data_IF_811192788362
#
_entry.id   IF_811192788362
#
_cell.length_a   1.000
_cell.length_b   1.000
_cell.length_c   1.000
_cell.angle_alpha   90.00
_cell.angle_beta   90.00
_cell.angle_gamma   90.00
#
_symmetry.space_group_name_H-M   'P 1'
#
loop_
_entity.id
_entity.type
_entity.pdbx_description
1 polymer ?
#
# COMPACT_ATOMS: atom_id res chain seq x y z
N UNK A 1 -14.27 -2.86 3.72
CA UNK A 1 -13.79 -2.04 3.09
C UNK A 1 -12.39 -2.01 2.48
N UNK A 2 -11.64 -1.90 1.31
CA UNK A 2 -10.31 -2.04 1.30
C UNK A 2 -9.54 -1.13 1.54
N UNK A 3 -8.17 -1.32 1.82
CA UNK A 3 -7.46 -0.71 2.27
C UNK A 3 -6.95 0.12 1.36
N UNK A 4 -6.55 1.52 1.76
CA UNK A 4 -6.38 2.94 0.32
C UNK A 4 -4.61 3.17 0.56
N UNK A 5 -4.40 3.77 -0.47
CA UNK A 5 -2.72 4.56 -0.28
C UNK A 5 -3.40 5.91 -1.08
N UNK A 6 -3.04 7.02 -0.35
CA UNK A 6 -3.20 8.30 -0.74
C UNK A 6 -1.78 8.46 -1.24
N UNK A 7 -1.81 9.35 -2.76
CA UNK A 7 -0.82 9.80 -3.54
C UNK A 7 -0.43 11.20 -3.14
N UNK A 8 0.06 11.79 -2.65
CA UNK A 8 0.18 13.38 -2.65
C UNK A 8 1.51 13.42 -2.74
N UNK A 9 1.52 14.95 -3.47
CA UNK A 9 3.13 15.40 -3.99
C UNK A 9 2.81 16.72 -3.79
N UNK A 10 3.96 17.67 -4.11
CA UNK A 10 4.14 19.27 -4.60
C UNK A 10 3.37 19.05 -5.82
N UNK A 11 3.11 20.44 -6.49
CA UNK A 11 3.04 20.61 -7.74
C UNK A 11 3.90 20.57 -8.94
N UNK A 12 3.56 19.65 -9.53
CA UNK A 12 4.58 19.58 -10.94
C UNK A 12 5.69 18.35 -10.66
N UNK A 13 5.27 17.87 -9.70
CA UNK A 13 6.14 16.24 -9.37
C UNK A 13 5.97 15.07 -9.90
N UNK A 14 4.76 15.18 -11.18
CA UNK A 14 4.04 14.04 -12.21
C UNK A 14 3.38 13.64 -11.33
N UNK A 15 2.63 13.51 -10.36
CA UNK A 15 1.74 13.02 -9.64
C UNK A 15 0.63 12.42 -10.53
N UNK A 16 0.29 13.60 -11.58
CA UNK A 16 -0.90 13.51 -12.35
C UNK A 16 -0.63 12.64 -13.79
N UNK A 17 0.23 12.54 -13.89
CA UNK A 17 1.03 11.51 -14.79
C UNK A 17 0.70 10.13 -14.28
N UNK A 18 1.61 10.08 -13.25
CA UNK A 18 1.40 8.34 -12.56
C UNK A 18 0.37 8.18 -12.25
N UNK A 19 -0.86 9.10 -11.60
CA UNK A 19 -2.13 8.74 -11.16
C UNK A 19 -2.55 8.39 -12.73
N UNK A 20 -2.32 8.82 -13.76
CA UNK A 20 -3.20 8.20 -15.12
C UNK A 20 -2.61 7.01 -15.14
N UNK A 21 -0.97 6.87 -15.45
CA UNK A 21 -0.84 5.62 -15.66
C UNK A 21 -1.22 4.51 -15.03
N UNK A 22 -1.35 4.89 -13.51
CA UNK A 22 -1.91 3.80 -12.65
C UNK A 22 -3.31 3.56 -13.22
N UNK A 23 -3.84 4.46 -13.59
CA UNK A 23 -5.41 4.32 -13.94
C UNK A 23 -5.94 3.75 -15.56
N UNK A 24 -4.99 3.76 -16.09
CA UNK A 24 -5.09 3.18 -17.63
C UNK A 24 -4.50 1.69 -17.62
N UNK A 25 -3.90 1.00 -16.31
CA UNK A 25 -3.22 0.12 -16.47
C UNK A 25 -5.11 -0.73 -16.00
N UNK A 26 -5.93 -0.26 -15.68
CA UNK A 26 -7.23 -0.82 -15.59
C UNK A 26 -7.32 -1.87 -16.08
N UNK A 27 -6.92 -2.89 -16.85
CA UNK A 27 -7.35 -4.27 -17.66
C UNK A 27 -7.99 -5.27 -16.57
N UNK A 28 -8.05 -4.88 -15.65
CA UNK A 28 -8.40 -5.85 -14.34
C UNK A 28 -10.10 -5.41 -13.99
N UNK A 29 -10.05 -3.98 -13.66
CA UNK A 29 -11.67 -3.68 -13.76
C UNK A 29 -12.57 -4.09 -14.56
N UNK A 30 -11.92 -4.10 -15.84
CA UNK A 30 -13.36 -5.43 -17.02
C UNK A 30 -13.30 -6.64 -16.13
N UNK A 31 -12.52 -6.68 -15.34
CA UNK A 31 -12.88 -8.65 -14.90
C UNK A 31 -13.47 -8.79 -13.47
N UNK A 32 -13.73 -7.04 -12.74
CA UNK A 32 -14.13 -7.21 -12.10
C UNK A 32 -15.53 -6.61 -11.17
N UNK A 33 -16.32 -7.65 -11.72
CA UNK A 33 -18.38 -7.40 -11.79
C UNK A 33 -18.33 -6.56 -11.06
N UNK A 34 -18.07 -6.21 -9.92
CA UNK A 34 -18.56 -4.99 -8.65
C UNK A 34 -18.10 -4.04 -8.34
N UNK A 35 -16.90 -3.32 -9.28
CA UNK A 35 -15.74 -2.48 -9.36
C UNK A 35 -16.60 -1.21 -9.47
N UNK A 36 -17.04 -0.47 -8.43
CA UNK A 36 -17.14 1.03 -8.55
C UNK A 36 -16.44 1.64 -8.89
N UNK A 37 -16.22 2.49 -9.89
CA UNK A 37 -15.55 3.22 -10.45
C UNK A 37 -15.89 4.74 -9.75
N UNK A 38 -14.63 5.12 -8.50
CA UNK A 38 -14.87 6.18 -7.87
C UNK A 38 -13.86 6.89 -8.24
N UNK A 39 -14.72 8.10 -8.73
CA UNK A 39 -13.36 9.30 -9.20
C UNK A 39 -12.30 9.55 -8.23
N UNK A 40 -11.30 10.08 -9.39
CA UNK A 40 -10.05 9.40 -8.02
C UNK A 40 -9.31 8.45 -7.22
N UNK A 41 -9.98 6.96 -7.72
CA UNK A 41 -9.28 5.93 -7.30
C UNK A 41 -8.96 5.02 -8.37
N UNK A 42 -7.62 4.81 -8.38
CA UNK A 42 -6.98 3.70 -9.06
C UNK A 42 -7.00 2.38 -8.44
N UNK A 43 -7.24 1.07 -9.53
CA UNK A 43 -7.11 -0.06 -8.60
C UNK A 43 -6.35 -0.79 -9.42
N UNK A 44 -5.07 -0.91 -8.77
CA UNK A 44 -3.83 -1.50 -9.27
C UNK A 44 -3.77 -3.62 -9.27
N UNK A 45 -3.59 -4.27 -10.06
CA UNK A 45 -3.33 -5.41 -9.81
C UNK A 45 -2.27 -5.46 -9.35
N UNK A 46 -1.87 -6.48 -8.03
CA UNK A 46 -0.43 -7.13 -7.51
C UNK A 46 -0.23 -8.27 -8.22
N UNK A 47 1.19 -7.84 -9.20
CA UNK A 47 1.51 -8.86 -10.28
C UNK A 47 1.63 -10.43 -9.12
N UNK A 48 1.36 -11.58 -9.28
CA UNK A 48 1.97 -12.79 -8.93
C UNK A 48 2.07 -13.89 -9.62
N UNK A 49 3.27 -14.21 -9.87
CA UNK A 49 3.66 -15.16 -10.73
C UNK A 49 3.08 -16.35 -10.27
N UNK A 50 2.75 -16.91 -8.98
CA UNK A 50 2.38 -17.87 -8.41
C UNK A 50 0.96 -18.33 -9.27
N UNK A 51 0.16 -17.26 -9.73
CA UNK A 51 -1.17 -17.41 -10.34
C UNK A 51 -1.14 -18.20 -11.42
N UNK A 52 -0.37 -18.01 -12.94
CA UNK A 52 -0.23 -18.60 -13.93
C UNK A 52 0.08 -19.80 -13.14
N UNK A 53 1.51 -20.43 -12.90
CA UNK A 53 1.33 -21.48 -12.56
C UNK A 53 0.59 -22.48 -11.66
N UNK A 54 -0.35 -21.98 -10.87
CA UNK A 54 -1.55 -22.75 -10.13
C UNK A 54 -2.56 -22.73 -11.19
N UNK A 55 -2.69 -21.99 -12.19
CA UNK A 55 -3.85 -21.78 -13.46
C UNK A 55 -3.99 -23.13 -13.96
N UNK A 56 -2.25 -23.17 -14.16
CA UNK A 56 -1.98 -24.45 -15.05
C UNK A 56 -2.07 -25.68 -14.61
N UNK A 57 -1.90 -25.74 -13.68
CA UNK A 57 -2.22 -27.23 -12.98
C UNK A 57 -3.48 -27.52 -12.56
N UNK A 58 -4.46 -26.30 -12.64
CA UNK A 58 -6.28 -26.70 -12.31
C UNK A 58 -6.38 -26.44 -13.78
N UNK A 59 -6.18 -25.91 -14.82
CA UNK A 59 -6.67 -25.44 -16.16
C UNK A 59 -7.75 -24.81 -15.96
N UNK A 60 -7.40 -23.50 -15.31
CA UNK A 60 -8.67 -22.36 -15.03
C UNK A 60 -8.75 -21.28 -15.80
N UNK A 61 -9.79 -21.62 -16.19
CA UNK A 61 -10.02 -20.50 -17.26
C UNK A 61 -9.83 -18.91 -17.02
N UNK A 62 -9.72 -18.54 -15.88
CA UNK A 62 -9.38 -16.92 -15.10
C UNK A 62 -8.24 -16.97 -14.23
N UNK A 63 -7.34 -16.08 -14.23
CA UNK A 63 -6.55 -15.78 -13.42
C UNK A 63 -6.83 -14.42 -12.64
N UNK A 64 -7.24 -13.75 -11.48
CA UNK A 64 -7.89 -12.73 -10.66
C UNK A 64 -6.62 -12.62 -9.66
N UNK A 65 -5.83 -12.02 -9.96
CA UNK A 65 -4.35 -11.28 -8.78
C UNK A 65 -5.34 -9.96 -8.01
N UNK A 66 -4.59 -10.13 -6.37
CA UNK A 66 -4.98 -9.44 -5.46
C UNK A 66 -4.71 -7.86 -6.04
N UNK A 67 -5.62 -6.74 -5.26
CA UNK A 67 -5.39 -5.53 -5.88
C UNK A 67 -5.27 -4.91 -4.56
N UNK A 68 -4.50 -3.77 -4.96
CA UNK A 68 -4.44 -2.29 -4.10
C UNK A 68 -5.04 -1.05 -4.66
N UNK A 69 -5.95 -0.74 -3.96
CA UNK A 69 -6.79 1.13 -4.32
C UNK A 69 -5.74 1.80 -3.91
N UNK A 70 -4.83 2.97 -4.95
CA UNK A 70 -4.92 4.30 -4.70
C UNK A 70 -5.50 5.20 -5.61
N UNK A 71 -5.65 6.39 -4.27
CA UNK A 71 -6.42 7.52 -4.22
C UNK A 71 -5.61 8.62 -4.35
N UNK A 72 -5.54 9.39 -5.76
CA UNK A 72 -5.54 10.65 -6.11
C UNK A 72 -5.59 11.68 -5.09
N UNK A 73 -4.75 12.32 -4.08
CA UNK A 73 -4.82 13.24 -2.94
C UNK A 73 -4.55 14.80 -3.91
N UNK A 74 -5.56 15.68 -3.92
CA UNK A 74 -5.02 16.82 -4.61
C UNK A 74 -4.10 17.45 -3.79
N UNK A 75 -2.39 17.91 -4.31
CA UNK A 75 -1.43 18.52 -4.66
C UNK A 75 -1.69 19.39 -3.37
N UNK A 76 -0.65 19.43 -2.67
CA UNK A 76 -0.16 20.43 -1.09
C UNK A 76 0.31 21.68 -1.09
N UNK A 77 -0.02 22.69 -1.50
CA UNK A 77 0.65 23.74 -1.30
C UNK A 77 1.16 24.25 0.19
N UNK A 78 2.49 24.97 0.49
CA UNK A 78 2.65 25.67 2.12
C UNK A 78 2.01 26.25 2.62
N UNK A 79 1.19 25.93 3.85
CA UNK A 79 0.52 27.02 4.56
C UNK A 79 -1.29 26.01 4.75
N UNK A 80 -0.91 24.77 3.85
CA UNK A 80 -2.36 23.91 4.30
C UNK A 80 -2.94 23.66 5.46
N UNK A 81 -1.83 23.60 6.24
CA UNK A 81 -2.29 23.30 7.67
C UNK A 81 -2.59 24.86 8.78
N UNK A 82 -2.42 26.09 8.22
CA UNK A 82 -2.97 27.01 8.61
C UNK A 82 -4.46 27.90 8.15
N UNK A 83 -4.59 27.24 6.75
CA UNK A 83 -5.25 27.83 5.51
C UNK A 83 -7.04 27.41 6.01
N UNK A 84 -7.70 28.09 5.13
CA UNK A 84 -9.35 28.04 5.46
C UNK A 84 -9.19 27.11 4.13
N UNK A 85 -10.31 26.04 3.85
CA UNK A 85 -10.55 25.37 2.23
C UNK A 85 -9.73 24.32 1.47
N UNK A 86 -9.02 24.61 1.20
CA UNK A 86 -8.17 23.48 -0.10
C UNK A 86 -7.27 22.94 0.82
N UNK A 87 -6.47 23.06 1.97
CA UNK A 87 -5.74 22.19 2.79
C UNK A 87 -6.55 21.51 3.73
N UNK A 88 -7.76 21.88 4.40
CA UNK A 88 -8.85 21.48 4.98
C UNK A 88 -8.98 20.03 4.66
N UNK A 89 -9.26 20.04 3.21
CA UNK A 89 -9.71 19.06 2.26
C UNK A 89 -8.53 18.30 1.99
N UNK A 90 -7.73 18.08 1.40
CA UNK A 90 -5.98 17.73 1.84
C UNK A 90 -5.72 16.90 3.00
N UNK A 91 -5.78 17.68 4.15
CA UNK A 91 -5.75 16.70 5.29
C UNK A 91 -6.56 15.78 5.71
N UNK A 92 -7.67 16.00 5.26
CA UNK A 92 -9.03 15.51 5.45
C UNK A 92 -8.87 14.18 4.41
N UNK A 93 -8.45 14.47 3.13
CA UNK A 93 -8.36 13.01 2.13
C UNK A 93 -7.70 12.05 2.98
N UNK A 94 -6.19 12.77 3.16
CA UNK A 94 -5.08 11.49 3.38
C UNK A 94 -5.57 11.23 4.89
N UNK A 95 -6.54 11.96 5.75
CA UNK A 95 -6.85 11.10 6.97
C UNK A 95 -7.82 10.24 6.69
N UNK A 96 -8.54 9.50 5.85
CA UNK A 96 -9.29 8.51 5.18
C UNK A 96 -8.27 8.19 4.61
N UNK A 97 -7.50 7.72 3.97
CA UNK A 97 -6.21 6.66 3.23
C UNK A 97 -5.44 6.22 4.71
N UNK A 98 -5.31 4.74 4.63
CA UNK A 98 -4.72 3.60 5.68
C UNK A 98 -3.13 4.19 5.13
N UNK A 99 -2.29 4.57 4.07
CA UNK A 99 -0.86 4.90 4.25
C UNK A 99 -0.90 5.65 2.76
N UNK A 100 0.36 6.67 3.24
CA UNK A 100 0.58 7.63 2.52
C UNK A 100 1.82 7.13 1.44
N UNK A 101 1.54 7.58 0.06
CA UNK A 101 2.66 7.72 -1.22
C UNK A 101 2.81 8.91 -1.28
N UNK A 102 3.77 9.46 -1.05
CA UNK A 102 4.56 10.68 -1.39
C UNK A 102 5.41 10.87 -2.52
N UNK A 103 4.91 11.07 -3.85
CA UNK A 103 5.59 11.38 -4.83
C UNK A 103 6.41 12.28 -4.93
N UNK A 104 7.93 12.54 -5.20
CA UNK A 104 9.42 13.25 -5.40
C UNK A 104 9.39 13.28 -6.62
N UNK A 105 9.92 14.39 -6.39
CA UNK A 105 10.41 14.84 -7.80
C UNK A 105 11.58 14.87 -7.97
N UNK A 106 12.62 14.37 -8.98
CA UNK A 106 13.74 13.88 -9.10
C UNK A 106 14.11 14.13 -10.63
N UNK A 107 13.25 14.39 -11.43
CA UNK A 107 13.45 14.79 -12.66
C UNK A 107 13.74 16.48 -13.29
N UNK A 108 14.62 16.38 -14.39
CA UNK A 108 15.32 17.47 -14.61
C UNK A 108 14.69 18.14 -15.60
N UNK A 109 13.22 18.67 -15.69
CA UNK A 109 12.94 19.38 -17.12
C UNK A 109 12.75 21.02 -16.98
N UNK A 110 13.57 21.53 -18.11
CA UNK A 110 13.63 23.00 -18.15
C UNK A 110 12.20 23.64 -18.20
N UNK A 111 11.29 23.06 -18.95
CA UNK A 111 10.15 23.06 -19.35
C UNK A 111 8.95 23.09 -18.07
N UNK A 112 9.78 22.46 -17.58
CA UNK A 112 8.62 21.88 -16.32
C UNK A 112 9.03 23.34 -14.74
N UNK A 113 8.36 24.09 -14.10
CA UNK A 113 8.66 25.11 -13.56
C UNK A 113 8.66 24.01 -11.82
N UNK A 114 9.67 24.52 -10.99
CA UNK A 114 9.53 23.83 -10.16
C UNK A 114 9.03 24.96 -8.85
N UNK A 115 7.79 24.39 -7.79
CA UNK A 115 7.61 25.46 -7.12
C UNK A 115 8.29 26.46 -6.12
N UNK A 116 9.80 25.67 -5.57
CA UNK A 116 10.75 26.80 -5.30
C UNK A 116 11.61 27.12 -5.86
N UNK A 117 11.74 27.06 -7.34
CA UNK A 117 12.74 27.40 -8.87
C UNK A 117 13.80 26.50 -8.44
N UNK A 118 14.47 25.34 -7.66
CA UNK A 118 15.11 24.18 -7.17
C UNK A 118 14.97 22.57 -7.29
N UNK A 119 14.88 21.95 -8.20
CA UNK A 119 14.75 20.53 -7.75
C UNK A 119 15.43 19.78 -6.09
N UNK A 120 14.75 19.28 -5.20
CA UNK A 120 15.43 19.22 -4.37
C UNK A 120 14.74 18.31 -3.39
N UNK A 121 15.05 17.09 -3.73
CA UNK A 121 13.89 15.20 -2.64
C UNK A 121 14.05 15.73 -1.72
N UNK A 122 14.93 16.00 -0.70
CA UNK A 122 15.10 16.09 0.38
C UNK A 122 13.91 17.63 0.62
N UNK A 123 13.85 18.65 0.55
CA UNK A 123 13.02 19.52 0.55
C UNK A 123 11.63 19.65 0.57
N UNK A 124 11.43 19.02 -0.90
CA UNK A 124 10.42 18.42 -1.28
C UNK A 124 9.13 17.51 0.22
N UNK A 125 10.25 16.31 0.03
CA UNK A 125 9.86 15.80 1.57
C UNK A 125 9.41 16.34 2.91
N UNK A 126 10.42 17.43 3.28
CA UNK A 126 10.51 18.02 4.64
C UNK A 126 9.03 18.58 4.32
N UNK A 127 8.72 19.49 3.49
CA UNK A 127 7.59 20.31 3.12
C UNK A 127 5.87 19.67 3.32
N UNK A 128 5.88 18.47 3.06
CA UNK A 128 5.20 18.11 3.28
C UNK A 128 5.12 17.51 4.57
N UNK A 129 6.27 16.91 5.15
CA UNK A 129 6.58 16.24 6.66
C UNK A 129 5.75 17.21 7.57
N UNK A 130 6.48 18.76 7.34
CA UNK A 130 6.19 19.77 8.00
C UNK A 130 4.20 19.84 8.02
N UNK A 131 3.61 20.19 7.02
CA UNK A 131 2.43 20.63 7.14
C UNK A 131 1.51 19.48 7.73
N UNK A 132 2.09 18.05 7.77
CA UNK A 132 1.47 17.04 8.65
C UNK A 132 1.52 16.95 9.98
N UNK A 133 3.46 17.46 10.37
CA UNK A 133 3.44 17.65 11.82
C UNK A 133 2.56 18.79 12.50
N UNK A 134 2.85 19.79 11.72
CA UNK A 134 1.63 20.64 12.20
C UNK A 134 0.10 20.61 12.74
N UNK A 135 -0.26 19.94 11.44
CA UNK A 135 -1.65 19.59 11.81
C UNK A 135 -2.06 18.18 12.71
N UNK A 136 -0.83 17.35 13.48
CA UNK A 136 -1.28 16.68 14.02
C UNK A 136 -0.50 17.16 15.60
N UNK A 137 0.60 18.03 15.47
CA UNK A 137 0.39 18.94 16.49
C UNK A 137 -0.84 19.80 17.30
N UNK A 138 -1.70 20.25 15.99
CA UNK A 138 -2.77 21.20 16.45
C UNK A 138 -3.41 20.07 16.95
N UNK A 139 -4.10 18.79 16.29
CA UNK A 139 -4.48 17.68 16.58
C UNK A 139 -4.72 17.33 18.16
N UNK A 140 -3.25 16.98 18.35
CA UNK A 140 -2.83 16.42 19.78
C UNK A 140 -2.80 17.53 21.05
N UNK A 141 -2.74 19.11 20.57
CA UNK A 141 -2.98 20.43 21.79
C UNK A 141 -4.37 20.31 21.60
N UNK A 142 -5.01 20.31 21.08
CA UNK A 142 -6.43 20.08 21.22
C UNK A 142 -6.77 19.16 22.23
N UNK A 143 -6.34 17.59 22.02
CA UNK A 143 -6.93 16.46 22.76
C UNK A 143 -6.31 17.01 24.41
N UNK A 144 -4.91 17.40 24.37
CA UNK A 144 -4.31 17.51 25.74
C UNK A 144 -5.09 17.64 27.11
N UNK A 145 -6.11 18.65 26.95
CA UNK A 145 -6.87 19.49 28.22
C UNK A 145 -7.79 18.29 28.56
N UNK A 146 -8.61 17.16 27.44
CA UNK A 146 -8.98 16.42 27.94
C UNK A 146 -8.71 15.34 28.35
N UNK A 147 -7.59 14.79 27.51
CA UNK A 147 -7.08 13.91 28.27
C UNK A 147 -6.76 13.56 29.69
N UNK A 148 -6.18 15.03 29.96
CA UNK A 148 -5.24 15.41 31.52
C UNK A 148 -6.41 15.34 32.78
N UNK A 149 -7.61 15.59 31.98
CA UNK A 149 -9.16 15.81 32.92
C UNK A 149 -9.44 14.30 33.27
N UNK A 150 -9.74 13.45 32.24
CA UNK A 150 -9.97 12.16 31.96
C UNK A 150 -9.30 11.26 33.05
N UNK A 151 -8.07 11.08 32.87
CA UNK A 151 -6.61 10.55 33.80
C UNK A 151 -6.59 10.87 35.26
N UNK A 152 -7.66 12.16 35.51
CA UNK A 152 -7.58 12.71 36.75
C UNK A 152 -8.64 11.54 37.45
N UNK A 153 -9.18 11.17 36.60
CA UNK A 153 -10.67 10.52 37.21
C UNK A 153 -10.61 9.17 36.82
N UNK A 154 -10.02 8.40 35.67
CA UNK A 154 -10.10 6.96 35.54
C UNK A 154 -8.52 6.92 35.50
N UNK A 155 -7.76 5.49 35.91
CA UNK A 155 -6.21 4.95 35.83
C UNK A 155 -5.88 4.87 34.42
N UNK A 156 -6.94 4.42 33.82
CA UNK A 156 -6.90 3.41 32.87
C UNK A 156 -6.54 4.38 31.39
N UNK A 157 -6.87 5.51 31.76
CA UNK A 157 -6.50 6.96 31.21
C UNK A 157 -5.16 7.50 31.03
N UNK A 158 -4.32 7.18 31.76
CA UNK A 158 -3.07 7.95 32.49
C UNK A 158 -1.72 7.62 31.25
N UNK A 159 -2.18 5.77 30.74
CA UNK A 159 -1.57 5.11 29.77
C UNK A 159 -2.00 5.99 28.23
N UNK A 160 -2.73 6.59 27.97
CA UNK A 160 -3.59 7.48 26.78
C UNK A 160 -3.05 8.93 26.79
N UNK A 161 -2.58 9.68 28.02
CA UNK A 161 -2.25 10.84 28.27
C UNK A 161 -0.87 11.10 28.34
N UNK A 162 0.18 9.74 28.75
CA UNK A 162 1.60 9.86 28.38
C UNK A 162 2.00 9.42 26.82
N UNK A 163 0.75 8.45 26.61
CA UNK A 163 1.20 8.75 24.81
C UNK A 163 1.43 9.27 23.76
N UNK A 164 -0.15 10.74 24.47
CA UNK A 164 -0.16 12.16 23.51
C UNK A 164 0.94 12.41 23.81
N UNK A 165 1.07 13.13 25.11
CA UNK A 165 2.46 13.55 25.65
C UNK A 165 3.91 13.22 24.80
N UNK A 166 4.21 11.99 24.51
CA UNK A 166 5.10 11.43 23.77
C UNK A 166 5.10 11.61 23.02
N UNK A 167 3.93 11.38 22.08
CA UNK A 167 3.72 11.99 20.15
C UNK A 167 3.99 12.93 19.93
N UNK A 168 3.25 14.39 21.03
CA UNK A 168 3.57 15.82 20.93
C UNK A 168 5.23 16.13 20.95
N UNK A 169 5.68 15.41 21.80
CA UNK A 169 7.14 15.53 21.89
C UNK A 169 8.07 15.26 21.13
N UNK A 170 7.35 13.88 20.03
CA UNK A 170 8.37 13.73 18.98
C UNK A 170 8.08 14.31 17.42
N UNK A 171 7.31 15.16 17.87
CA UNK A 171 6.68 16.13 16.55
C UNK A 171 6.84 17.38 16.34
N UNK A 172 7.25 17.87 17.96
CA UNK A 172 8.21 19.30 18.22
C UNK A 172 9.45 19.16 17.47
N UNK A 173 10.17 17.75 17.57
CA UNK A 173 11.15 17.28 17.07
C UNK A 173 11.48 17.54 15.71
N UNK A 174 10.54 17.95 14.40
CA UNK A 174 10.29 17.70 13.37
C UNK A 174 10.52 16.35 12.70
N UNK A 175 10.49 15.34 13.42
CA UNK A 175 10.07 13.32 13.24
C UNK A 175 8.82 13.54 13.08
N UNK A 176 8.11 12.18 12.19
CA UNK A 176 6.88 11.98 11.98
C UNK A 176 6.68 11.04 13.16
N UNK A 177 5.39 10.20 13.34
CA UNK A 177 5.67 9.56 14.19
C UNK A 177 5.98 8.32 13.53
N UNK A 178 5.43 7.60 12.57
CA UNK A 178 6.49 6.76 11.64
C UNK A 178 7.57 6.73 11.49
N UNK A 179 8.26 7.76 11.38
CA UNK A 179 10.25 7.37 11.29
C UNK A 179 10.38 7.28 12.65
N UNK A 180 10.09 7.29 13.77
CA UNK A 180 10.31 7.59 15.04
C UNK A 180 9.71 6.09 15.46
N UNK A 181 9.30 5.23 14.63
CA UNK A 181 8.92 4.09 14.93
C UNK A 181 7.93 4.20 16.26
N UNK A 182 7.23 5.40 16.32
CA UNK A 182 5.90 5.12 17.38
C UNK A 182 4.86 4.22 17.55
N UNK A 183 4.49 3.62 18.95
CA UNK A 183 3.42 3.31 18.90
C UNK A 183 2.38 4.05 19.25
N UNK A 184 1.48 3.97 17.94
CA UNK A 184 -0.03 4.98 18.23
C UNK A 184 -1.20 4.24 18.82
N UNK A 185 -1.10 3.26 19.35
CA UNK A 185 -1.80 2.21 19.55
C UNK A 185 -2.95 2.98 20.57
N UNK A 186 -2.34 3.38 21.94
CA UNK A 186 -3.10 3.89 22.64
C UNK A 186 -3.82 5.75 22.56
N UNK A 187 -3.80 5.60 21.30
CA UNK A 187 -4.16 7.49 21.21
C UNK A 187 -4.72 7.18 19.73
N UNK A 188 -4.86 6.03 18.94
CA UNK A 188 -5.32 5.71 18.07
C UNK A 188 -6.44 6.36 17.57
N UNK A 189 -7.73 6.43 18.53
CA UNK A 189 -8.88 7.56 18.17
C UNK A 189 -8.34 9.09 17.76
N UNK A 190 -7.10 9.37 18.43
CA UNK A 190 -6.60 10.95 17.63
C UNK A 190 -6.49 10.95 16.08
N UNK A 191 -6.34 9.87 15.53
CA UNK A 191 -6.23 9.78 13.25
C UNK A 191 -4.93 10.68 12.93
N UNK A 192 -4.14 10.17 13.55
CA UNK A 192 -2.73 11.12 13.39
C UNK A 192 -2.13 10.53 11.78
N UNK A 193 -1.98 11.98 11.34
CA UNK A 193 -1.56 11.74 9.74
C UNK A 193 -0.10 11.31 9.60
N UNK A 194 0.58 11.64 10.66
CA UNK A 194 1.98 11.68 10.93
C UNK A 194 2.45 9.77 11.16
N UNK A 195 1.43 8.95 11.43
CA UNK A 195 1.24 7.45 12.38
C UNK A 195 1.05 6.76 11.09
N UNK A 196 0.47 7.38 10.13
CA UNK A 196 0.48 6.42 8.98
C UNK A 196 1.60 6.00 8.33
N UNK A 197 2.03 4.67 7.40
CA UNK A 197 2.56 4.31 6.70
C UNK A 197 2.88 5.05 5.35
N UNK A 198 4.10 5.04 5.16
CA UNK A 198 5.12 6.07 4.23
C UNK A 198 5.39 5.32 3.14
N UNK A 199 5.10 5.42 2.51
CA UNK A 199 6.36 5.01 0.59
C UNK A 199 6.73 6.39 -0.07
N UNK A 200 7.61 6.27 -0.86
CA UNK A 200 7.62 7.08 -1.59
C UNK A 200 7.95 6.63 -2.87
N UNK A 201 7.84 7.35 -3.95
CA UNK A 201 8.35 7.34 -5.30
C UNK A 201 8.70 8.71 -5.48
N UNK A 202 10.06 8.53 -6.08
CA UNK A 202 11.03 9.35 -6.91
C UNK A 202 10.89 8.93 -8.46
N UNK A 203 10.36 10.19 -8.97
CA UNK A 203 9.72 10.64 -10.14
C UNK A 203 11.43 11.01 -10.86
N UNK A 204 11.89 10.10 -11.60
CA UNK A 204 13.60 10.27 -11.87
C UNK A 204 13.65 10.42 -13.57
N UNK A 205 14.51 11.16 -13.58
CA UNK A 205 15.16 10.63 -15.47
C UNK A 205 15.77 9.47 -15.38
N UNK A 206 16.07 8.87 -16.92
CA UNK A 206 16.58 7.45 -17.25
C UNK A 206 17.85 7.69 -16.50
N UNK A 207 18.35 8.25 -16.22
CA UNK A 207 19.90 8.17 -16.04
C UNK A 207 20.09 7.28 -14.76
N UNK A 208 19.21 8.39 -13.90
CA UNK A 208 19.13 8.00 -12.32
C UNK A 208 18.58 6.73 -12.29
N UNK A 209 17.67 5.99 -13.05
CA UNK A 209 16.97 4.89 -12.89
C UNK A 209 18.13 3.54 -13.08
N UNK A 210 19.25 3.93 -13.32
CA UNK A 210 20.41 2.71 -13.18
C UNK A 210 21.67 3.50 -12.28
N UNK A 211 21.45 4.31 -11.59
CA UNK A 211 22.32 5.07 -10.70
C UNK A 211 22.36 4.36 -9.15
N UNK A 212 22.33 3.65 -8.69
CA UNK A 212 22.79 3.12 -7.10
C UNK A 212 22.62 3.44 -5.98
N UNK A 213 24.04 4.55 -6.17
CA UNK A 213 24.27 5.50 -5.50
C UNK A 213 23.44 6.36 -5.33
N UNK A 214 22.84 6.92 -6.27
CA UNK A 214 21.72 8.33 -5.59
C UNK A 214 20.99 7.26 -5.67
N UNK A 215 19.90 6.51 -5.97
CA UNK A 215 19.07 5.26 -4.90
C UNK A 215 19.23 5.18 -3.82
N UNK A 216 20.42 4.74 -3.30
CA UNK A 216 20.85 4.74 -2.16
C UNK A 216 20.92 5.69 -1.08
N UNK A 217 21.40 6.66 -1.94
CA UNK A 217 20.81 8.02 -1.03
C UNK A 217 19.65 8.35 -0.78
N UNK A 218 18.74 8.13 -1.60
CA UNK A 218 17.34 8.66 -1.44
C UNK A 218 16.53 7.64 -0.30
N UNK A 219 17.10 6.09 -0.63
CA UNK A 219 16.40 5.16 0.19
C UNK A 219 17.20 5.19 1.69
N UNK A 220 18.34 5.97 1.83
CA UNK A 220 18.48 6.61 3.51
C UNK A 220 18.01 7.52 3.70
N UNK A 221 17.58 8.89 2.90
CA UNK A 221 16.73 9.83 3.44
C UNK A 221 15.31 9.52 4.11
N UNK A 222 14.74 9.02 3.20
CA UNK A 222 13.38 8.28 3.42
C UNK A 222 13.40 7.03 4.44
N UNK A 223 14.21 6.53 4.62
CA UNK A 223 13.98 5.39 6.15
C UNK A 223 13.97 5.50 7.41
N UNK A 224 12.57 4.81 7.64
CA UNK A 224 12.52 3.73 7.33
C UNK A 224 11.30 3.13 6.29
N UNK A 225 10.94 4.17 5.72
CA UNK A 225 9.70 3.99 4.64
C UNK A 225 10.60 3.02 3.06
N UNK A 226 9.74 2.82 2.68
CA UNK A 226 10.08 2.10 1.33
C UNK A 226 10.69 3.25 0.15
N UNK A 227 11.73 3.29 -1.05
CA UNK A 227 11.76 3.91 -1.71
C UNK A 227 11.32 3.10 -3.44
N UNK A 228 10.79 3.83 -3.83
CA UNK A 228 10.49 3.27 -5.60
C UNK A 228 10.85 4.55 -6.49
N UNK A 229 11.47 4.13 -7.49
CA UNK A 229 12.04 4.36 -8.68
C UNK A 229 11.40 4.43 -9.65
N UNK A 230 10.68 5.36 -10.50
CA UNK A 230 10.27 5.47 -11.42
C UNK A 230 10.45 6.38 -13.01
N UNK A 231 10.28 6.92 -13.49
CA UNK A 231 10.04 7.62 -14.58
C UNK A 231 8.73 7.39 -15.15
N UNK A 232 7.43 8.54 -14.72
CA UNK A 232 6.01 8.57 -14.86
C UNK A 232 5.76 8.63 -16.12
N UNK A 233 7.02 9.48 -16.94
CA UNK A 233 6.23 9.25 -18.50
C UNK A 233 6.37 7.88 -18.86
N UNK A 234 7.64 7.28 -18.73
CA UNK A 234 7.75 5.88 -19.34
C UNK A 234 6.99 5.19 -18.86
N UNK A 235 6.64 5.55 -17.67
CA UNK A 235 5.28 4.76 -17.48
C UNK A 235 3.86 4.42 -18.32
N UNK A 236 4.00 5.37 -18.43
CA UNK A 236 2.70 6.20 -19.48
C UNK A 236 2.71 5.35 -20.75
N UNK A 237 4.02 5.45 -21.12
CA UNK A 237 4.21 4.42 -23.20
C UNK A 237 4.30 3.18 -22.77
N UNK A 238 5.11 2.55 -21.63
CA UNK A 238 4.80 1.40 -21.35
C UNK A 238 3.58 0.83 -21.34
N UNK A 239 2.24 1.42 -20.87
CA UNK A 239 1.05 1.03 -21.30
C UNK A 239 0.47 0.87 -22.87
N UNK A 240 1.08 1.80 -23.48
CA UNK A 240 0.62 1.34 -24.74
C UNK A 240 1.09 0.84 -25.74
N UNK A 241 2.05 0.08 -25.52
CA UNK A 241 2.81 -0.99 -25.75
C UNK A 241 3.00 -2.47 -26.08
N UNK A 242 2.75 -3.22 -26.43
CA UNK A 242 2.27 -4.95 -25.98
C UNK A 242 3.91 -5.54 -25.73
N UNK A 243 3.40 -6.49 -24.84
CA UNK A 243 4.39 -6.95 -24.05
C UNK A 243 5.81 -7.26 -24.63
N UNK A 244 5.82 -7.15 -25.87
CA UNK A 244 7.04 -7.43 -26.34
C UNK A 244 8.07 -6.54 -26.62
N UNK A 245 7.45 -5.06 -26.67
CA UNK A 245 7.82 -4.02 -26.95
C UNK A 245 7.96 -3.17 -25.67
N UNK A 246 7.04 -3.68 -25.39
CA UNK A 246 7.36 -3.42 -23.35
C UNK A 246 8.56 -3.73 -22.58
N UNK A 247 8.85 -5.28 -22.59
CA UNK A 247 10.06 -5.37 -22.22
C UNK A 247 11.41 -5.73 -23.00
N UNK A 248 11.36 -4.99 -24.07
CA UNK A 248 12.20 -4.69 -24.91
C UNK A 248 12.81 -3.17 -24.23
N UNK A 249 11.71 -2.18 -24.36
CA UNK A 249 12.30 -1.17 -23.42
C UNK A 249 12.60 -0.96 -22.40
N UNK A 250 11.98 -1.94 -21.20
CA UNK A 250 12.38 -2.03 -19.89
C UNK A 250 13.88 -2.68 -19.92
N UNK A 251 14.28 -3.71 -20.51
CA UNK A 251 15.59 -4.05 -20.53
C UNK A 251 16.41 -3.26 -20.65
N UNK A 252 16.29 -1.99 -22.15
CA UNK A 252 17.18 -1.23 -22.21
C UNK A 252 17.46 0.03 -21.11
N UNK A 253 16.77 0.24 -20.40
CA UNK A 253 16.63 0.74 -19.09
C UNK A 253 17.30 0.08 -17.78
N UNK A 254 17.97 -1.35 -18.10
CA UNK A 254 18.27 -2.10 -16.76
C UNK A 254 17.05 -2.08 -16.01
N UNK A 255 15.90 -2.35 -16.20
CA UNK A 255 14.68 -2.56 -15.50
C UNK A 255 14.15 -4.46 -15.53
N UNK A 256 13.41 -4.80 -14.64
CA UNK A 256 13.07 -6.44 -14.89
C UNK A 256 11.36 -6.03 -15.03
N UNK A 257 10.93 -4.95 -14.12
CA UNK A 257 9.41 -5.00 -14.36
C UNK A 257 9.52 -3.74 -14.43
N UNK A 258 8.09 -3.40 -14.64
CA UNK A 258 7.15 -1.92 -14.30
C UNK A 258 8.00 -0.90 -13.38
N UNK A 259 8.19 0.08 -13.27
CA UNK A 259 7.91 0.55 -11.46
C UNK A 259 6.34 0.98 -10.93
N UNK A 260 5.56 0.40 -11.74
CA UNK A 260 4.08 0.57 -11.32
C UNK A 260 3.85 -0.93 -10.70
N UNK A 261 4.28 -1.66 -11.23
CA UNK A 261 4.04 -3.39 -11.21
C UNK A 261 5.02 -3.32 -9.51
N UNK A 262 5.85 -2.62 -9.29
CA UNK A 262 6.76 -2.69 -7.83
C UNK A 262 6.06 -1.60 -6.87
N UNK A 263 5.85 -0.63 -7.36
CA UNK A 263 4.78 0.69 -6.50
C UNK A 263 3.09 -0.35 -6.09
N UNK A 264 2.86 -1.34 -6.87
CA UNK A 264 1.65 -2.26 -6.62
C UNK A 264 1.79 -3.41 -5.51
N UNK A 265 3.49 -3.83 -5.55
CA UNK A 265 3.57 -4.57 -4.49
C UNK A 265 4.40 -4.33 -3.23
N UNK A 266 5.30 -3.20 -3.35
CA UNK A 266 5.20 -2.23 -2.13
C UNK A 266 4.45 -1.53 -1.84
N UNK A 267 3.17 -1.10 -2.23
CA UNK A 267 2.62 -0.61 -1.31
C UNK A 267 1.38 -1.39 -1.13
N UNK A 268 1.09 -2.77 -1.41
CA UNK A 268 0.49 -3.55 -0.58
C UNK A 268 1.26 -4.23 0.25
N UNK A 269 2.48 -4.13 0.28
CA UNK A 269 3.12 -4.77 1.60
C UNK A 269 3.30 -3.41 2.78
N UNK A 270 3.37 -2.32 2.11
CA UNK A 270 3.15 -1.32 3.43
C UNK A 270 1.72 -0.84 4.02
N UNK A 271 0.88 -1.10 3.75
CA UNK A 271 -0.65 -1.39 3.89
C UNK A 271 -0.75 -2.46 4.76
N UNK A 272 0.60 -3.52 5.58
CA UNK A 272 0.55 -4.44 6.00
C UNK A 272 -0.27 -6.06 5.35
N UNK A 273 -0.31 -6.08 4.39
CA UNK A 273 -1.31 -6.99 3.33
C UNK A 273 -0.50 -8.39 2.96
N UNK A 274 -1.56 -9.53 2.84
CA UNK A 274 -0.73 -10.91 2.29
C UNK A 274 -1.97 -11.50 1.64
N UNK A 275 -1.74 -12.42 0.82
CA UNK A 275 -2.11 -13.26 -0.29
C UNK A 275 -2.60 -14.68 0.19
N UNK A 276 -3.68 -15.03 0.41
CA UNK A 276 -3.93 -16.69 0.06
C UNK A 276 -4.39 -16.78 -1.09
N UNK A 277 -4.40 -17.93 -1.97
CA UNK A 277 -4.90 -18.51 -2.94
C UNK A 277 -5.84 -19.49 -3.05
N UNK A 278 -6.86 -19.32 -4.05
CA UNK A 278 -7.74 -20.42 -4.22
C UNK A 278 -7.34 -20.92 -5.87
N UNK A 279 -7.86 -22.42 -5.73
CA UNK A 279 -7.31 -22.25 -7.59
C UNK A 279 -8.57 -23.55 -7.89
N UNK A 280 -9.08 -23.30 -9.30
CA UNK A 280 -10.42 -24.45 -9.68
C UNK A 280 -10.19 -24.21 -11.12
N UNK A 281 -11.31 -25.37 -11.74
CA UNK A 281 -11.44 -24.98 -13.28
C UNK A 281 -12.07 -23.62 -13.76
N UNK A 282 -12.75 -23.11 -12.39
CA UNK A 282 -13.32 -21.44 -13.13
C UNK A 282 -12.39 -20.43 -13.03
N UNK A 283 -11.35 -20.63 -11.71
CA UNK A 283 -10.35 -19.16 -11.84
C UNK A 283 -9.61 -20.09 -10.57
N UNK A 284 -8.24 -19.33 -10.77
CA UNK A 284 -7.45 -19.00 -10.04
C UNK A 284 -7.39 -17.73 -9.16
N UNK A 285 -7.08 -17.38 -8.01
CA UNK A 285 -7.34 -16.06 -7.58
C UNK A 285 -7.18 -16.03 -6.10
N UNK A 286 -6.15 -14.74 -6.06
CA UNK A 286 -5.15 -14.52 -4.61
C UNK A 286 -6.08 -13.12 -4.05
N UNK A 287 -6.71 -13.90 -2.91
CA UNK A 287 -7.64 -13.20 -1.38
C UNK A 287 -6.43 -12.60 -0.74
N UNK A 288 -6.90 -11.31 -0.96
CA UNK A 288 -6.22 -10.34 0.27
C UNK A 288 -6.54 -10.52 1.49
N UNK A 289 -5.64 -10.72 2.55
CA UNK A 289 -5.94 -10.60 4.12
C UNK A 289 -4.51 -9.66 4.75
N UNK A 290 -4.99 -9.64 6.05
CA UNK A 290 -3.74 -8.57 6.90
C UNK A 290 -3.19 -9.39 7.36
N UNK A 291 -2.14 -9.69 7.37
CA UNK A 291 -0.95 -10.18 7.91
C UNK A 291 -0.93 -10.65 9.31
N UNK A 292 -1.39 -12.16 10.03
CA UNK A 292 -1.70 -12.39 11.30
C UNK A 292 -3.16 -12.90 10.90
N UNK A 293 -3.93 -12.45 10.13
CA UNK A 293 -5.37 -12.68 9.77
C UNK A 293 -5.14 -14.27 10.24
N UNK A 294 -6.22 -15.35 10.83
CA UNK A 294 -6.47 -16.29 10.81
C UNK A 294 -7.63 -16.85 9.77
N UNK A 295 -7.22 -17.98 9.77
CA UNK A 295 -8.23 -18.99 8.71
C UNK A 295 -9.45 -18.37 9.18
N UNK A 296 -10.64 -18.37 10.08
CA UNK A 296 -11.95 -17.59 9.72
C UNK A 296 -12.10 -16.43 9.27
N UNK A 297 -11.08 -15.55 9.90
CA UNK A 297 -10.77 -14.32 9.16
C UNK A 297 -10.56 -14.36 7.76
N UNK A 298 -10.19 -15.06 6.83
CA UNK A 298 -9.62 -15.20 5.45
C UNK A 298 -10.29 -15.81 4.67
N UNK A 299 -11.34 -17.03 5.88
CA UNK A 299 -12.76 -17.32 4.94
C UNK A 299 -13.46 -16.43 5.00
N UNK A 300 -13.62 -15.81 5.82
CA UNK A 300 -14.73 -14.43 5.30
C UNK A 300 -14.52 -13.19 4.41
N UNK A 301 -13.15 -13.03 3.88
CA UNK A 301 -12.79 -12.50 2.97
C UNK A 301 -13.58 -12.97 1.62
N UNK A 302 -13.89 -14.41 1.39
CA UNK A 302 -14.60 -14.91 0.03
C UNK A 302 -16.23 -14.81 0.44
N UNK A 303 -16.76 -14.46 1.74
CA UNK A 303 -18.28 -14.60 1.93
C UNK A 303 -18.53 -14.53 3.78
N UNK A 304 -18.85 -14.20 4.23
CA UNK A 304 -19.59 -13.75 5.69
C UNK A 304 -19.90 -14.87 6.39
N UNK A 305 -20.51 -15.96 5.49
CA UNK A 305 -21.35 -16.98 6.35
C UNK A 305 -19.81 -18.34 5.93
N UNK A 306 -18.62 -17.34 5.51
CA UNK A 306 -17.93 -18.55 5.44
C UNK A 306 -16.78 -18.67 6.64
N UNK A 307 -16.73 -17.80 7.43
CA UNK A 307 -16.46 -16.99 8.53
C UNK A 307 -17.48 -17.74 9.72
N UNK A 308 -18.28 -17.34 9.62
CA UNK A 308 -19.38 -17.99 10.44
C UNK A 308 -19.80 -19.63 10.86
N UNK A 309 -19.66 -19.99 9.33
CA UNK A 309 -20.09 -21.42 9.42
C UNK A 309 -19.06 -22.23 9.59
N UNK A 310 -17.47 -21.66 9.46
CA UNK A 310 -16.15 -22.28 9.46
C UNK A 310 -15.87 -23.53 10.35
N UNK A 311 -15.61 -24.10 9.50
CA UNK A 311 -14.96 -25.29 10.11
C UNK A 311 -14.11 -25.83 10.35
N UNK A 312 -13.11 -26.01 9.54
CA UNK A 312 -11.58 -26.25 9.25
C UNK A 312 -11.16 -25.74 7.43
N UNK A 313 -10.06 -25.52 7.04
CA UNK A 313 -8.99 -25.33 5.81
C UNK A 313 -8.10 -26.35 6.12
N UNK A 314 -8.27 -26.70 4.54
CA UNK A 314 -7.28 -27.64 3.63
C UNK A 314 -6.42 -26.75 3.03
N UNK A 315 -4.86 -26.80 3.42
CA UNK A 315 -4.11 -26.03 3.23
C UNK A 315 -2.56 -26.55 2.61
N UNK A 316 -2.27 -26.40 1.34
CA UNK A 316 -1.49 -26.60 1.04
C UNK A 316 -0.43 -25.57 0.28
N UNK A 317 1.03 -25.57 0.88
CA UNK A 317 1.88 -24.12 0.87
C UNK A 317 1.87 -24.01 -0.97
N UNK A 318 2.04 -23.09 -1.48
CA UNK A 318 2.41 -23.04 -3.33
C UNK A 318 3.48 -23.58 -3.48
N UNK A 319 4.21 -23.66 -3.39
CA UNK A 319 5.64 -24.48 -3.42
C UNK A 319 5.14 -26.03 -3.56
N UNK A 320 4.82 -26.62 -2.28
CA UNK A 320 4.31 -28.04 -2.30
C UNK A 320 3.08 -28.67 -3.21
N UNK A 321 2.38 -27.65 -3.61
CA UNK A 321 1.24 -27.58 -4.61
C UNK A 321 2.10 -27.95 -5.65
N UNK A 322 3.21 -27.04 -6.12
CA UNK A 322 3.92 -27.19 -7.56
C UNK A 322 4.75 -28.17 -8.07
N UNK A 323 5.38 -28.81 -6.93
CA UNK A 323 6.05 -30.09 -6.70
C UNK A 323 5.29 -31.08 -6.46
N UNK A 324 4.21 -30.76 -6.39
CA UNK A 324 3.20 -32.31 -5.98
C UNK A 324 2.08 -32.24 -7.73
N UNK A 325 2.18 -31.18 -7.97
CA UNK A 325 1.63 -31.26 -9.63
C UNK A 325 0.11 -31.25 -8.91
N UNK A 326 -0.63 -31.69 -8.07
CA UNK A 326 -1.77 -31.69 -7.73
C UNK A 326 -2.28 -31.49 -6.26
N UNK A 327 -3.35 -31.53 -6.01
CA UNK A 327 -3.93 -31.55 -4.76
C UNK A 327 -4.49 -33.32 -4.01
N UNK A 328 -4.32 -33.83 -5.09
CA UNK A 328 -4.37 -35.87 -4.71
C UNK A 328 -2.99 -36.04 -4.09
N UNK A 329 -1.75 -35.16 -5.45
CA UNK A 329 -0.24 -36.26 -4.94
C UNK A 329 0.12 -35.67 -3.54
N UNK A 330 -0.35 -33.95 -3.50
CA UNK A 330 -0.31 -33.24 -2.11
C UNK A 330 -0.87 -34.05 -0.59
N UNK A 331 -1.74 -34.72 -1.12
CA UNK A 331 -2.20 -35.25 0.28
C UNK A 331 -1.66 -36.63 0.26
N UNK A 332 -1.65 -37.52 -0.68
CA UNK A 332 -0.58 -38.76 -0.61
C UNK A 332 0.68 -38.59 0.03
N UNK A 333 1.57 -37.46 -0.31
CA UNK A 333 2.52 -37.21 0.65
C UNK A 333 2.37 -36.55 1.54
N UNK A 334 0.98 -36.45 2.28
CA UNK A 334 1.14 -35.59 3.97
C UNK A 334 1.42 -33.79 3.23
N UNK A 335 1.19 -33.83 2.39
CA UNK A 335 1.70 -32.16 2.19
C UNK A 335 0.46 -31.29 2.39
N UNK A 336 -0.68 -31.32 1.98
CA UNK A 336 -1.88 -30.94 2.46
C UNK A 336 -2.58 -31.20 3.99
N UNK A 337 -2.67 -29.99 4.64
CA UNK A 337 -2.71 -29.91 6.01
C UNK A 337 -4.64 -29.48 5.94
N UNK A 338 -4.68 -30.32 7.05
CA UNK A 338 -5.70 -29.47 8.33
C UNK A 338 -5.85 -28.48 9.35
N UNK A 339 -6.20 -27.61 9.07
CA UNK A 339 -5.94 -26.24 10.14
C UNK A 339 -7.28 -25.90 10.31
N UNK A 340 -7.17 -25.36 12.08
CA UNK A 340 -8.31 -25.29 12.63
C UNK A 340 -8.36 -23.77 12.80
N UNK A 341 -9.47 -23.25 13.46
CA UNK A 341 -9.74 -21.52 14.09
C UNK A 341 -8.69 -20.66 13.97
N UNK A 342 -7.86 -21.38 14.96
CA UNK A 342 -6.10 -20.82 15.28
C UNK A 342 -5.22 -20.43 14.24
N UNK A 343 -5.46 -21.03 13.43
CA UNK A 343 -4.45 -20.80 12.38
C UNK A 343 -3.89 -19.85 11.62
N UNK A 344 -3.27 -19.28 11.90
CA UNK A 344 -2.34 -17.80 11.14
C UNK A 344 -2.22 -18.28 9.95
N UNK A 345 -2.99 -17.72 8.51
CA UNK A 345 -2.69 -17.87 7.14
C UNK A 345 -0.99 -17.52 6.92
N UNK A 346 -0.41 -18.35 5.97
CA UNK A 346 0.88 -17.75 5.93
C UNK A 346 0.48 -17.25 4.37
N UNK A 347 1.36 -16.46 3.55
CA UNK A 347 1.31 -15.33 2.28
C UNK A 347 1.61 -16.82 1.38
N UNK A 348 1.13 -16.60 0.65
CA UNK A 348 0.91 -18.31 -0.91
C UNK A 348 0.54 -19.26 -0.12
N UNK A 349 -0.39 -19.77 0.46
CA UNK A 349 -1.25 -21.03 1.19
C UNK A 349 -2.31 -20.58 0.29
N UNK A 350 -2.47 -22.04 -0.20
CA UNK A 350 -3.25 -22.46 -1.16
C UNK A 350 -4.17 -23.50 -0.66
N UNK A 351 -5.69 -22.65 -0.15
CA UNK A 351 -6.85 -23.13 0.54
C UNK A 351 -7.63 -23.55 -0.15
N UNK A 352 -8.41 -24.40 0.65
CA UNK A 352 -9.95 -24.67 0.55
C UNK A 352 -10.46 -24.84 1.94
N UNK A 353 -11.49 -23.82 1.89
CA UNK A 353 -12.23 -23.81 3.09
C UNK A 353 -13.36 -24.80 3.27
N UNK A 354 -13.62 -25.57 4.76
CA UNK A 354 -14.93 -26.49 4.82
C UNK A 354 -15.41 -25.39 5.86
N UNK A 355 -16.79 -25.02 5.48
CA UNK A 355 -17.75 -24.34 6.21
C UNK A 355 -19.25 -25.15 6.41
N UNK A 356 -20.26 -24.99 7.33
CA UNK A 356 -21.59 -25.15 7.25
C UNK A 356 -22.34 -23.82 7.64
N UNK A 357 -23.53 -23.76 6.89
CA UNK A 357 -24.79 -22.52 6.79
C UNK A 357 -25.02 -23.10 7.38
#
# INVERSE_FOLDING_TARGET
MSLTIGIVGLPNVGKSTLFNALTKNDVLAANYPFATIEPNVGVVGVPDTRLAKLAEIFGSARILPATVDFVDIAGIVRGASEGEGLGNKFLANIRESDAICQVVRAFTDPDVVHVDGKVSPKDDIETIHTELILADLQTVEKALPRLQKEARLKKDTASVLAAAEAAKAILETGKTLFEAGFDTHPIRELHLLTAKPFLYVFNVDEDELADEDFKDAQRALVAPAEAIFLNAKIESELIELDDEEALELLQSMGQDEPGLATLARVGFETLGLQTYLTAGPKETRAWTIKKGATAPEAAGVIHTDFQKGFIKAEVISFDDLVATGSIAEARSKGKARIEGKEYVMQDGDVVEFRFNV
#
